data_IF_955897341677
#
_entry.id   IF_955897341677
#
_cell.length_a   1.000
_cell.length_b   1.000
_cell.length_c   1.000
_cell.angle_alpha   90.00
_cell.angle_beta   90.00
_cell.angle_gamma   90.00
#
_symmetry.space_group_name_H-M   'P 1'
#
loop_
_entity.id
_entity.type
_entity.pdbx_description
1 polymer ?
#
# COMPACT_ATOMS: atom_id res chain seq x y z
N UNK A 1 11.29 2.82 16.70
CA UNK A 1 11.95 1.69 16.68
C UNK A 1 12.56 0.98 17.75
N UNK A 2 13.40 1.53 17.74
CA UNK A 2 14.37 0.84 18.79
C UNK A 2 13.65 0.86 20.43
N UNK A 3 13.12 1.70 20.71
CA UNK A 3 12.44 1.51 21.60
C UNK A 3 11.40 0.81 22.19
N UNK A 4 10.29 0.21 20.88
CA UNK A 4 9.36 -1.20 20.54
C UNK A 4 10.47 -1.92 20.72
N UNK A 5 11.20 -2.24 19.69
CA UNK A 5 12.05 -3.07 19.72
C UNK A 5 12.71 -4.21 21.08
N UNK A 6 13.35 -2.92 21.96
CA UNK A 6 13.55 -3.20 23.24
C UNK A 6 12.55 -3.71 24.36
N UNK A 7 11.32 -3.51 24.13
CA UNK A 7 9.86 -3.83 24.37
C UNK A 7 9.87 -2.49 25.73
N UNK A 8 10.67 -1.55 25.61
CA UNK A 8 10.45 0.11 26.22
C UNK A 8 9.45 1.04 25.79
N UNK A 9 8.76 0.50 25.15
CA UNK A 9 7.63 1.26 24.21
C UNK A 9 6.74 0.64 23.99
N UNK A 10 5.33 0.28 24.65
CA UNK A 10 4.20 -0.61 24.53
C UNK A 10 3.40 -0.46 22.96
N UNK A 11 3.53 -1.59 22.32
CA UNK A 11 2.42 -1.24 20.80
C UNK A 11 1.46 -0.30 20.93
N UNK A 12 0.62 -0.21 21.96
CA UNK A 12 -0.59 0.78 22.07
C UNK A 12 0.37 2.19 22.00
N UNK A 13 1.35 2.75 22.71
CA UNK A 13 1.89 3.98 22.84
C UNK A 13 2.40 3.80 21.30
N UNK A 14 3.47 2.79 20.07
CA UNK A 14 3.39 3.24 18.85
C UNK A 14 2.79 3.36 18.39
N UNK A 15 1.57 3.17 18.13
CA UNK A 15 0.59 3.46 17.37
C UNK A 15 0.06 5.00 17.51
N UNK A 16 0.27 5.37 19.09
CA UNK A 16 -0.59 6.24 19.18
C UNK A 16 0.85 7.34 19.04
N UNK A 17 1.92 7.26 18.72
CA UNK A 17 3.16 7.89 18.33
C UNK A 17 3.17 8.49 16.69
N UNK A 18 2.63 6.92 16.14
CA UNK A 18 2.39 6.86 14.78
C UNK A 18 1.03 7.87 13.78
N UNK A 19 0.44 7.78 15.03
CA UNK A 19 -1.09 8.50 14.46
C UNK A 19 -0.94 9.80 14.65
N UNK A 20 -0.18 9.97 15.28
CA UNK A 20 0.18 11.36 15.26
C UNK A 20 1.65 12.15 13.96
N UNK A 21 2.43 11.20 13.83
CA UNK A 21 3.51 11.63 13.00
C UNK A 21 2.69 11.51 11.55
N UNK A 22 1.65 10.68 11.15
CA UNK A 22 1.10 10.39 9.97
C UNK A 22 -0.50 11.25 10.03
N UNK A 23 -0.28 12.48 11.36
CA UNK A 23 -2.12 13.18 11.53
C UNK A 23 -1.93 14.25 9.79
N UNK A 24 -3.01 14.78 9.68
CA UNK A 24 -3.24 15.63 8.37
C UNK A 24 -2.29 16.65 8.28
N UNK A 25 -1.92 17.28 9.54
CA UNK A 25 -1.09 18.45 9.55
C UNK A 25 0.29 18.24 9.64
N UNK A 26 0.85 16.97 8.95
CA UNK A 26 2.45 16.83 8.96
C UNK A 26 1.95 16.76 6.96
N UNK A 27 2.98 17.66 6.51
CA UNK A 27 3.53 16.81 5.25
C UNK A 27 3.77 15.43 4.63
N UNK A 28 3.23 15.52 3.69
CA UNK A 28 3.33 14.01 3.25
C UNK A 28 4.27 13.43 2.86
N UNK A 29 5.93 14.45 2.46
CA UNK A 29 6.70 13.85 2.31
C UNK A 29 7.42 13.84 3.36
N UNK A 30 7.38 14.20 4.97
CA UNK A 30 7.69 14.10 6.08
C UNK A 30 7.06 12.92 7.14
N UNK A 31 5.95 12.59 6.95
CA UNK A 31 5.07 11.48 7.01
C UNK A 31 6.12 10.06 6.14
N UNK A 32 5.67 10.07 5.00
CA UNK A 32 6.55 9.21 4.49
C UNK A 32 7.97 8.89 5.04
N UNK A 33 8.76 10.28 5.38
CA UNK A 33 10.29 10.12 6.12
C UNK A 33 9.82 9.26 7.04
N UNK A 34 9.27 9.81 7.98
CA UNK A 34 8.73 8.66 9.13
C UNK A 34 8.40 7.80 9.43
N UNK A 35 7.87 7.04 7.99
CA UNK A 35 7.11 5.36 7.81
C UNK A 35 8.60 4.85 7.38
N UNK A 36 9.64 5.43 6.28
CA UNK A 36 10.99 4.60 6.57
C UNK A 36 11.48 4.60 7.69
N UNK A 37 11.94 5.72 8.27
CA UNK A 37 12.59 5.59 10.08
C UNK A 37 11.76 4.46 10.82
N UNK A 38 10.63 4.05 10.85
CA UNK A 38 10.11 3.32 11.69
C UNK A 38 9.98 1.88 11.04
N UNK A 39 9.12 1.78 9.94
CA UNK A 39 9.17 0.21 8.91
C UNK A 39 10.11 0.36 8.16
N UNK A 40 11.10 0.49 7.70
CA UNK A 40 12.46 0.33 7.04
C UNK A 40 13.67 -0.15 8.03
N UNK A 41 13.29 -0.35 9.06
CA UNK A 41 14.39 -0.91 10.10
C UNK A 41 15.13 -2.52 9.52
N UNK A 42 16.77 -2.57 9.39
CA UNK A 42 17.21 -3.21 8.96
C UNK A 42 17.35 -4.64 10.08
N UNK A 43 16.16 -4.98 10.80
CA UNK A 43 16.36 -6.07 11.59
C UNK A 43 14.99 -6.77 11.50
N UNK A 44 14.22 -5.94 10.79
CA UNK A 44 12.84 -6.81 10.87
C UNK A 44 11.77 -6.41 9.42
N UNK A 45 12.25 -5.52 8.81
CA UNK A 45 11.66 -5.92 7.26
C UNK A 45 10.13 -5.58 7.38
N UNK A 46 9.65 -5.13 7.56
CA UNK A 46 7.63 -5.16 7.85
C UNK A 46 7.20 -5.85 8.16
N UNK A 47 7.62 -7.11 9.11
CA UNK A 47 7.18 -7.76 10.07
C UNK A 47 6.31 -7.81 11.20
N UNK A 48 6.47 -5.90 11.46
CA UNK A 48 6.20 -5.51 12.62
C UNK A 48 4.25 -5.34 12.04
N UNK A 49 4.32 -4.49 10.61
CA UNK A 49 3.05 -4.87 10.09
C UNK A 49 2.48 -5.53 9.68
N UNK A 50 2.76 -6.88 9.90
CA UNK A 50 2.21 -8.25 9.46
C UNK A 50 1.77 -8.65 11.07
N UNK A 51 2.59 -8.03 11.87
CA UNK A 51 1.81 -8.58 13.12
C UNK A 51 0.90 -7.63 14.14
N UNK A 52 0.45 -6.13 13.83
CA UNK A 52 0.29 -5.02 14.41
C UNK A 52 -0.71 -4.91 13.30
N UNK A 53 -2.12 -5.18 12.77
CA UNK A 53 -2.79 -4.68 12.05
C UNK A 53 -3.42 -3.17 12.39
N UNK A 54 -2.94 -2.85 13.23
CA UNK A 54 -3.44 -1.40 13.77
C UNK A 54 -2.78 -0.43 13.34
N UNK A 55 -1.29 -0.84 13.45
CA UNK A 55 -0.14 -0.30 12.44
C UNK A 55 0.13 -0.57 11.31
N UNK A 56 -0.43 -1.30 10.48
CA UNK A 56 -1.34 -1.35 9.24
C UNK A 56 -2.23 -0.83 8.78
N UNK A 57 -3.48 -0.36 9.38
CA UNK A 57 -4.30 0.50 9.36
C UNK A 57 -4.06 1.93 9.39
N UNK A 58 -2.73 2.20 10.05
CA UNK A 58 -2.57 3.56 10.05
C UNK A 58 -1.86 3.99 8.95
N UNK A 59 -0.61 3.33 8.27
CA UNK A 59 -0.30 3.32 7.21
C UNK A 59 -1.20 3.55 5.72
N UNK A 60 -2.34 2.70 5.74
CA UNK A 60 -3.21 2.44 5.06
C UNK A 60 -4.39 3.56 5.09
N UNK A 61 -4.90 4.09 6.10
CA UNK A 61 -5.43 5.46 6.60
C UNK A 61 -4.82 6.61 5.92
N UNK A 62 -3.60 7.17 6.39
CA UNK A 62 -2.53 7.69 5.73
C UNK A 62 -2.80 8.09 4.00
N UNK A 63 -2.22 6.54 3.63
CA UNK A 63 -1.66 6.37 2.14
C UNK A 63 -2.65 6.35 1.25
N UNK A 64 -4.61 6.31 1.85
CA UNK A 64 -5.78 6.65 0.98
C UNK A 64 -6.00 8.23 1.47
N UNK A 65 -5.57 8.62 2.38
CA UNK A 65 -5.94 10.08 2.46
C UNK A 65 -4.88 11.15 1.50
N UNK A 66 -3.87 10.77 1.05
CA UNK A 66 -2.62 11.81 0.80
C UNK A 66 -3.36 12.19 -0.50
N UNK A 67 -2.94 13.51 -0.98
CA UNK A 67 -3.99 14.00 -2.10
C UNK A 67 -3.20 13.91 -3.41
N UNK A 68 -4.18 13.51 -4.47
CA UNK A 68 -3.56 12.47 -5.50
C UNK A 68 -1.82 13.59 -6.26
N UNK A 69 -1.86 14.83 -5.87
CA UNK A 69 -0.77 15.88 -6.94
C UNK A 69 0.48 15.40 -5.61
N UNK A 70 0.15 15.45 -4.47
CA UNK A 70 1.68 14.53 -3.36
C UNK A 70 1.67 13.16 -3.67
N UNK A 71 0.60 12.12 -4.06
CA UNK A 71 1.08 10.99 -3.71
C UNK A 71 2.21 10.73 -4.69
N UNK A 72 2.56 11.11 -5.53
CA UNK A 72 3.43 10.87 -6.54
C UNK A 72 4.96 11.22 -5.56
N UNK A 73 5.09 12.11 -5.21
CA UNK A 73 6.34 12.31 -4.28
C UNK A 73 6.77 11.60 -3.31
N UNK A 74 5.76 10.73 -2.27
CA UNK A 74 5.65 10.15 -1.34
C UNK A 74 5.97 8.38 -1.95
N UNK A 75 5.91 7.96 -3.25
CA UNK A 75 6.02 6.75 -3.95
C UNK A 75 7.47 6.48 -4.10
N UNK A 76 8.16 6.58 -4.47
CA UNK A 76 9.93 6.61 -4.33
C UNK A 76 10.44 6.04 -3.34
N UNK A 77 10.10 6.83 -2.24
CA UNK A 77 10.53 6.73 -0.65
C UNK A 77 9.79 5.26 0.16
N UNK A 78 8.33 4.94 -0.65
CA UNK A 78 7.91 4.11 0.10
C UNK A 78 7.97 2.83 -0.77
N UNK A 79 7.77 2.76 -2.05
CA UNK A 79 8.51 1.87 -2.60
C UNK A 79 9.59 1.33 -2.68
N UNK A 80 10.76 2.16 -2.25
CA UNK A 80 12.17 1.28 -1.95
C UNK A 80 12.16 0.71 -0.64
N UNK A 81 11.03 1.68 0.11
CA UNK A 81 11.42 1.36 1.70
C UNK A 81 10.37 -0.15 2.23
N UNK A 82 9.10 -0.21 0.94
CA UNK A 82 8.52 -1.94 1.28
C UNK A 82 8.89 -2.71 -0.29
N UNK A 83 9.60 -2.50 -0.91
CA UNK A 83 10.65 -3.59 -2.05
C UNK A 83 11.95 -3.83 -1.45
N UNK A 84 12.74 -3.57 -0.31
CA UNK A 84 13.47 -3.79 0.59
C UNK A 84 12.86 -5.49 1.35
N UNK A 85 12.16 -5.36 1.96
CA UNK A 85 11.01 -6.78 2.47
C UNK A 85 11.48 -8.19 1.67
N UNK A 86 11.18 -8.78 2.82
CA UNK A 86 11.98 -10.54 1.98
C UNK A 86 10.43 -10.84 1.02
N UNK A 87 10.48 -11.17 0.48
CA UNK A 87 9.40 -12.08 -0.90
C UNK A 87 8.23 -12.18 -0.23
N UNK A 88 7.96 -13.37 1.07
CA UNK A 88 7.45 -13.93 1.90
C UNK A 88 6.28 -12.36 2.46
N UNK A 89 7.10 -11.74 3.11
CA UNK A 89 6.50 -10.38 3.86
C UNK A 89 5.65 -9.29 3.08
N UNK A 90 6.53 -9.28 2.14
CA UNK A 90 5.85 -8.60 0.74
C UNK A 90 4.13 -9.13 0.33
N UNK A 91 4.50 -10.98 0.32
CA UNK A 91 3.25 -11.74 -0.23
C UNK A 91 1.93 -10.95 1.00
N UNK A 92 2.42 -11.18 2.07
CA UNK A 92 1.53 -10.93 3.15
C UNK A 92 0.49 -9.61 3.53
N UNK A 93 1.77 -9.04 3.45
CA UNK A 93 1.45 -7.64 3.33
C UNK A 93 0.13 -6.94 2.20
N UNK A 94 0.34 -7.60 1.16
CA UNK A 94 -0.48 -7.32 0.16
C UNK A 94 -1.78 -8.16 0.00
N UNK A 95 -1.43 -9.75 1.02
CA UNK A 95 -3.13 -10.55 1.20
C UNK A 95 -3.45 -9.44 2.46
N UNK A 96 -3.01 -9.07 3.48
CA UNK A 96 -3.50 -8.28 4.57
C UNK A 96 -4.76 -6.70 3.64
N UNK A 97 -3.56 -6.05 3.16
CA UNK A 97 -3.95 -4.81 2.16
C UNK A 97 -5.89 -5.21 1.62
N UNK A 98 -4.65 -6.39 0.70
CA UNK A 98 -6.40 -7.14 -0.29
C UNK A 98 -7.94 -7.32 0.85
N UNK A 99 -7.88 -7.77 1.94
CA UNK A 99 -8.97 -7.57 3.15
C UNK A 99 -9.03 -6.68 3.23
N UNK A 100 -8.98 -5.23 3.53
CA UNK A 100 -9.11 -3.97 3.39
C UNK A 100 -9.15 -3.95 5.01
N UNK A 101 -9.09 -2.75 5.46
CA UNK A 101 -8.92 -2.25 7.05
C UNK A 101 -9.92 -2.74 7.79
N UNK A 102 -9.83 -3.12 8.81
CA UNK A 102 -10.64 -3.61 9.75
C UNK A 102 -11.58 -2.71 10.38
N UNK A 103 -13.13 -2.51 10.41
CA UNK A 103 -13.42 -0.86 10.90
C UNK A 103 -13.45 -1.23 12.77
N UNK A 104 -12.68 -0.27 13.44
CA UNK A 104 -12.52 -0.02 14.45
C UNK A 104 -14.51 -0.78 15.38
N UNK A 105 -14.77 -1.39 15.19
CA UNK A 105 -16.24 -1.55 16.33
C UNK A 105 -17.13 -2.13 14.97
N UNK A 106 -16.90 -3.04 13.79
CA UNK A 106 -17.76 -3.71 12.87
C UNK A 106 -17.45 -5.38 13.55
N UNK A 107 -18.97 -6.15 14.10
CA UNK A 107 -19.20 -6.96 14.15
C UNK A 107 -18.67 -7.94 13.59
N UNK A 108 -17.72 -9.13 13.36
CA UNK A 108 -17.57 -10.21 12.44
C UNK A 108 -18.61 -10.47 11.56
N UNK A 109 -19.62 -10.06 11.67
CA UNK A 109 -20.72 -10.95 10.56
C UNK A 109 -21.08 -9.72 9.47
N UNK A 110 -20.83 -8.56 9.15
CA UNK A 110 -21.07 -7.84 7.69
C UNK A 110 -19.43 -7.92 6.89
N UNK A 111 -18.91 -9.21 6.78
CA UNK A 111 -17.95 -9.11 5.71
C UNK A 111 -18.84 -9.05 4.45
N UNK A 112 -18.72 -7.74 3.83
CA UNK A 112 -19.16 -7.42 2.42
C UNK A 112 -17.54 -8.31 1.64
N UNK A 113 -18.03 -8.84 0.12
CA UNK A 113 -17.41 -9.08 -0.46
C UNK A 113 -15.68 -8.42 -0.95
N UNK A 114 -14.90 -9.24 -0.25
CA UNK A 114 -13.66 -8.82 -0.58
C UNK A 114 -13.13 -7.81 -2.25
N UNK A 115 -13.22 -6.69 -2.11
CA UNK A 115 -13.47 -5.79 -3.20
C UNK A 115 -11.99 -6.16 -3.89
N UNK A 116 -11.62 -7.21 -4.62
CA UNK A 116 -10.30 -7.54 -5.48
C UNK A 116 -9.70 -5.90 -5.80
N UNK A 117 -8.43 -5.56 -6.16
CA UNK A 117 -7.57 -5.04 -6.58
C UNK A 117 -7.83 -4.72 -8.13
N UNK A 118 -8.72 -4.00 -8.73
CA UNK A 118 -8.85 -3.76 -10.07
C UNK A 118 -10.51 -3.12 -9.78
N UNK A 119 -10.60 -1.92 -10.60
CA UNK A 119 -12.04 -1.20 -10.27
C UNK A 119 -13.36 -2.01 -10.63
N UNK A 120 -14.44 -1.71 -10.06
CA UNK A 120 -15.94 -2.83 -10.68
C UNK A 120 -15.52 -3.53 -11.88
N UNK A 121 -14.63 -3.44 -12.53
CA UNK A 121 -14.49 -4.15 -13.80
C UNK A 121 -12.98 -3.53 -14.55
N UNK A 122 -13.33 -4.37 -15.78
CA UNK A 122 -11.92 -3.56 -16.91
C UNK A 122 -11.90 -2.65 -17.69
N UNK A 123 -11.22 -1.79 -17.24
CA UNK A 123 -10.41 -0.29 -17.36
C UNK A 123 -10.21 -0.45 -19.63
N UNK A 124 -11.28 -0.46 -20.06
CA UNK A 124 -10.81 -0.54 -21.52
C UNK A 124 -10.21 0.34 -22.15
N UNK A 125 -10.20 1.26 -21.94
CA UNK A 125 -9.36 2.65 -22.20
C UNK A 125 -8.03 2.13 -21.91
N UNK A 126 -7.40 1.80 -20.81
CA UNK A 126 -6.33 0.66 -20.67
C UNK A 126 -5.75 -0.55 -21.24
N UNK A 127 -7.22 -1.32 -21.15
CA UNK A 127 -6.90 -2.62 -21.94
C UNK A 127 -6.47 -2.49 -23.88
N UNK A 128 -6.89 -1.79 -24.47
CA UNK A 128 -6.65 -0.94 -25.44
C UNK A 128 -5.49 -0.34 -25.94
N UNK A 129 -4.80 0.17 -25.16
CA UNK A 129 -3.62 0.50 -25.04
C UNK A 129 -2.89 -0.09 -25.00
N UNK A 130 -2.69 -1.28 -24.58
CA UNK A 130 -1.92 -2.63 -24.16
C UNK A 130 -1.91 -3.26 -25.47
N UNK A 131 -2.79 -3.37 -25.86
CA UNK A 131 -3.50 -4.68 -26.99
C UNK A 131 -2.21 -4.45 -28.35
N UNK A 132 -1.50 -3.58 -28.83
CA UNK A 132 -0.33 -4.23 -29.67
C UNK A 132 0.55 -4.56 -29.08
N UNK A 133 1.01 -4.13 -27.98
CA UNK A 133 2.80 -4.69 -27.47
C UNK A 133 2.32 -6.48 -26.82
N UNK A 134 1.34 -6.22 -26.44
CA UNK A 134 0.60 -7.80 -25.79
C UNK A 134 0.75 -8.66 -27.25
N UNK A 135 0.56 -8.30 -28.30
CA UNK A 135 0.06 -9.08 -29.97
C UNK A 135 1.90 -8.95 -30.05
N UNK A 136 2.61 -8.28 -29.95
CA UNK A 136 4.07 -8.64 -30.40
C UNK A 136 4.82 -9.27 -29.67
N UNK A 137 4.48 -9.34 -28.27
CA UNK A 137 5.09 -10.59 -27.29
C UNK A 137 4.38 -12.02 -27.48
N UNK A 138 3.30 -11.71 -27.96
CA UNK A 138 2.53 -12.88 -28.37
C UNK A 138 2.85 -13.54 -29.64
N UNK A 139 3.22 -12.73 -30.27
CA UNK A 139 4.08 -12.81 -31.76
C UNK A 139 2.46 -13.18 -32.65
N UNK A 140 1.44 -12.27 -32.38
CA UNK A 140 0.57 -12.30 -33.19
C UNK A 140 0.52 -10.51 -34.06
N UNK A 141 0.49 -10.56 -35.23
CA UNK A 141 0.72 -9.33 -35.75
C UNK A 141 -0.54 -8.78 -35.44
N UNK A 142 -0.35 -6.59 -35.87
CA UNK A 142 -1.55 -6.31 -34.97
C UNK A 142 -1.94 -6.46 -36.77
N UNK A 143 -3.69 -6.10 -35.95
CA UNK A 143 -4.53 -5.57 -36.81
C UNK A 143 -4.14 -4.37 -37.32
N UNK A 144 -4.41 -3.93 -38.93
CA UNK A 144 -4.09 -2.56 -39.51
C UNK A 144 -5.46 -1.92 -38.70
N UNK A 145 -4.95 -1.04 -38.40
CA UNK A 145 -5.60 0.59 -37.80
C UNK A 145 -7.46 0.64 -38.98
N UNK A 146 -8.28 0.64 -38.16
CA UNK A 146 -9.63 0.44 -39.27
C UNK A 146 -9.41 2.11 -39.50
N UNK A 147 -9.46 2.22 -40.57
CA UNK A 147 -9.21 3.98 -40.83
C UNK A 147 -10.91 4.15 -40.94
N UNK A 148 -11.51 4.65 -40.08
CA UNK A 148 -12.53 5.54 -39.48
C UNK A 148 -12.66 6.79 -40.90
N UNK A 149 -13.64 6.00 -41.34
CA UNK A 149 -14.45 6.81 -42.42
C UNK A 149 -15.89 7.51 -42.00
#
# INVERSE_FOLDING_TARGET
>A
RLLLDEGRLAEDEAARLMGLALSPGTPPADAAAWIEGFVGGASGGGMLLVHDERLLGLVDAWLTGVPADQFTDVLPLLRRTFSAYEPGVRRTLGELARRGPVPAGARRDDAAPATGGFGPGLDRARADAVEPVLRLLLGRPPEPAEAAV
#
